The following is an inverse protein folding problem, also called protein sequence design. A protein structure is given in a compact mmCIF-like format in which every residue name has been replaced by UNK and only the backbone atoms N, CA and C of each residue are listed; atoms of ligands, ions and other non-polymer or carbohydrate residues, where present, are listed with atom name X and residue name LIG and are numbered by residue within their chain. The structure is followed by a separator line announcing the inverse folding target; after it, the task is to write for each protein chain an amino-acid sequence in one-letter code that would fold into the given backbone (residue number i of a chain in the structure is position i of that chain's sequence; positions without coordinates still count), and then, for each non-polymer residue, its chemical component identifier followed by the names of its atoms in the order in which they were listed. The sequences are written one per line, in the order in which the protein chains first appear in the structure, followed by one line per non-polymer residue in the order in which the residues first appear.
data_IF_296180688950
#
_entry.id   IF_296180688950
#
_cell.length_a   1.000
_cell.length_b   1.000
_cell.length_c   1.000
_cell.angle_alpha   90.00
_cell.angle_beta   90.00
_cell.angle_gamma   90.00
#
_symmetry.space_group_name_H-M   'P 1'
#
loop_
_entity.id
_entity.type
_entity.pdbx_description
1 polymer ?
#
# COMPACT_ATOMS: atom_id res chain seq x y z
N UNK A 1 -43.68 -74.45 21.09
CA UNK A 1 -44.13 -73.01 20.39
C UNK A 1 -42.71 -72.35 19.93
N UNK A 2 -42.27 -71.41 19.29
CA UNK A 2 -41.89 -71.39 18.60
C UNK A 2 -42.45 -69.84 18.99
N UNK A 3 -41.40 -68.71 19.81
CA UNK A 3 -41.66 -68.15 19.50
C UNK A 3 -40.48 -66.87 19.46
N UNK A 4 -40.94 -66.15 17.51
CA UNK A 4 -39.72 -65.69 17.08
C UNK A 4 -39.84 -64.22 17.71
N UNK A 5 -38.31 -63.96 17.53
CA UNK A 5 -38.50 -62.42 17.86
C UNK A 5 -38.19 -61.89 16.83
N UNK A 6 -38.70 -60.47 16.71
CA UNK A 6 -39.04 -59.46 15.42
C UNK A 6 -37.21 -59.50 14.88
N UNK A 7 -36.96 -59.04 13.50
CA UNK A 7 -36.23 -58.18 13.14
C UNK A 7 -36.28 -56.83 13.57
N UNK A 8 -35.21 -56.13 13.32
CA UNK A 8 -34.87 -54.69 13.27
C UNK A 8 -34.66 -54.36 14.51
N UNK A 9 -33.51 -54.27 15.13
CA UNK A 9 -32.50 -53.65 15.68
C UNK A 9 -31.67 -52.75 15.05
N UNK A 10 -31.50 -51.31 14.59
CA UNK A 10 -30.64 -50.96 13.82
C UNK A 10 -29.69 -51.17 14.82
N UNK A 11 -28.52 -51.52 14.22
CA UNK A 11 -27.32 -51.49 14.36
C UNK A 11 -26.85 -50.26 14.12
N UNK A 12 -26.31 -49.33 15.45
CA UNK A 12 -25.96 -48.23 14.94
C UNK A 12 -24.48 -48.48 14.62
N UNK A 13 -24.22 -48.63 13.13
CA UNK A 13 -22.27 -48.49 12.83
C UNK A 13 -22.29 -47.21 12.99
N UNK A 14 -21.44 -47.52 14.19
CA UNK A 14 -20.36 -46.77 14.41
C UNK A 14 -19.66 -46.47 13.88
N UNK A 15 -19.06 -46.06 12.46
CA UNK A 15 -18.78 -45.40 11.14
C UNK A 15 -18.27 -44.47 11.84
N UNK A 16 -16.88 -44.45 12.72
CA UNK A 16 -15.92 -44.05 13.06
C UNK A 16 -15.60 -43.50 11.58
N UNK A 17 -16.11 -42.12 11.23
CA UNK A 17 -15.90 -41.36 10.25
C UNK A 17 -14.54 -40.72 10.36
N UNK A 18 -13.35 -40.79 9.97
CA UNK A 18 -12.55 -39.86 10.42
C UNK A 18 -12.88 -38.49 9.90
N UNK A 19 -13.19 -37.86 10.57
CA UNK A 19 -12.59 -36.43 10.62
C UNK A 19 -11.48 -35.67 10.58
N UNK A 20 -11.09 -36.21 9.24
CA UNK A 20 -9.79 -35.44 9.06
C UNK A 20 -10.01 -33.73 9.03
N UNK A 21 -9.73 -33.26 10.70
CA UNK A 21 -9.81 -32.23 10.45
C UNK A 21 -8.26 -32.34 9.66
N UNK A 22 -8.50 -31.81 8.65
CA UNK A 22 -7.34 -31.15 7.56
C UNK A 22 -6.56 -30.06 8.52
N UNK A 23 -5.84 -30.44 9.36
CA UNK A 23 -4.57 -29.84 9.96
C UNK A 23 -4.37 -28.77 8.62
N UNK A 24 -5.04 -27.63 8.42
CA UNK A 24 -4.56 -26.53 6.97
C UNK A 24 -3.64 -25.87 7.54
N UNK A 25 -2.56 -26.07 8.00
CA UNK A 25 -1.31 -25.22 8.49
C UNK A 25 -0.30 -25.24 7.66
N UNK A 26 -0.90 -24.96 6.39
CA UNK A 26 -0.19 -24.30 5.05
C UNK A 26 -1.40 -23.10 5.29
N UNK A 27 -1.02 -21.89 5.50
CA UNK A 27 -1.69 -20.80 5.45
C UNK A 27 -1.45 -20.40 3.49
N UNK A 28 -2.06 -20.44 3.17
CA UNK A 28 -2.29 -20.00 1.70
C UNK A 28 -1.31 -18.91 1.45
N UNK A 29 -0.22 -18.96 0.43
CA UNK A 29 0.66 -17.67 0.35
C UNK A 29 0.00 -16.30 0.43
N UNK A 30 -1.23 -16.26 -0.54
CA UNK A 30 -2.70 -15.19 -0.36
C UNK A 30 -2.62 -14.42 0.27
N UNK A 31 -3.37 -15.74 1.60
CA UNK A 31 -3.27 -15.63 3.05
C UNK A 31 -2.71 -14.25 3.56
N UNK A 32 -1.43 -15.01 3.88
CA UNK A 32 -0.50 -14.56 4.54
C UNK A 32 0.10 -12.97 3.92
N UNK A 33 0.22 -13.11 2.70
CA UNK A 33 0.39 -11.74 1.93
C UNK A 33 -0.95 -10.60 2.30
N UNK A 34 -2.22 -10.93 1.86
CA UNK A 34 -2.86 -9.93 2.70
C UNK A 34 -3.48 -9.52 4.14
N UNK A 35 -2.61 -10.96 5.11
CA UNK A 35 -2.51 -10.37 6.43
C UNK A 35 -1.55 -9.46 6.61
N UNK A 36 -0.23 -9.30 5.74
CA UNK A 36 0.89 -8.46 6.30
C UNK A 36 0.28 -7.01 4.75
N UNK A 37 -0.45 -7.10 4.40
CA UNK A 37 -0.75 -5.86 3.46
C UNK A 37 -2.13 -5.00 4.92
N UNK A 38 -2.93 -6.32 5.49
CA UNK A 38 -3.52 -4.91 6.32
C UNK A 38 -3.22 -5.36 7.37
N UNK A 39 -1.99 -5.67 8.10
CA UNK A 39 -1.75 -5.26 9.17
C UNK A 39 -0.34 -4.78 9.57
N UNK A 40 0.45 -5.24 8.69
CA UNK A 40 2.16 -5.09 8.77
C UNK A 40 2.20 -3.51 8.00
N UNK A 41 1.48 -3.64 6.65
CA UNK A 41 1.69 -2.39 6.01
C UNK A 41 1.26 -1.23 6.27
N UNK A 42 -0.04 -1.70 7.23
CA UNK A 42 -1.13 -0.49 7.50
C UNK A 42 -0.99 0.00 8.40
N UNK A 43 -0.12 -0.87 9.79
CA UNK A 43 0.77 -0.07 10.97
C UNK A 43 1.63 0.86 10.38
N UNK A 44 2.62 0.06 9.49
CA UNK A 44 3.75 0.76 9.01
C UNK A 44 3.81 1.65 8.49
N UNK A 45 2.63 2.53 7.77
CA UNK A 45 2.09 3.28 6.63
C UNK A 45 1.26 4.29 7.55
N UNK A 46 1.10 4.02 8.79
CA UNK A 46 0.00 5.20 9.40
C UNK A 46 0.60 6.69 9.37
N UNK A 47 -0.25 7.39 9.07
CA UNK A 47 -0.05 8.73 8.81
C UNK A 47 1.32 9.24 8.12
N UNK A 48 1.37 7.99 6.93
CA UNK A 48 2.48 8.48 5.84
C UNK A 48 1.76 9.52 4.59
N UNK A 49 0.44 9.78 5.49
CA UNK A 49 0.19 11.27 4.22
C UNK A 49 0.60 11.94 4.74
N UNK A 50 1.37 12.62 6.29
CA UNK A 50 1.70 13.72 6.54
C UNK A 50 3.36 13.97 6.88
N UNK A 51 4.18 12.69 6.39
CA UNK A 51 5.76 12.75 6.78
C UNK A 51 6.03 13.35 5.16
N UNK A 52 7.17 13.83 5.63
CA UNK A 52 8.52 14.60 4.92
C UNK A 52 9.24 14.04 4.61
N UNK A 53 9.49 12.68 3.70
CA UNK A 53 10.41 12.10 3.41
C UNK A 53 11.39 12.43 2.26
N UNK A 54 12.56 11.73 3.18
CA UNK A 54 14.08 11.69 1.85
C UNK A 54 14.22 10.44 0.85
N UNK A 55 15.10 10.64 0.12
CA UNK A 55 15.32 9.22 -1.01
C UNK A 55 15.77 8.55 -0.03
N UNK A 56 16.77 8.92 0.78
CA UNK A 56 16.76 7.37 1.77
C UNK A 56 15.62 6.74 2.54
N UNK A 57 14.66 7.54 3.39
CA UNK A 57 13.35 6.85 4.05
C UNK A 57 12.45 5.76 3.36
N UNK A 58 12.20 6.68 2.00
CA UNK A 58 11.99 5.99 0.54
C UNK A 58 12.29 4.01 0.34
N UNK A 59 13.61 4.49 0.07
CA UNK A 59 14.65 3.48 -0.12
C UNK A 59 14.47 2.36 1.08
N UNK A 60 14.34 2.77 2.22
CA UNK A 60 14.68 1.73 3.53
C UNK A 60 13.53 1.24 3.67
N UNK A 61 11.84 1.84 3.14
CA UNK A 61 10.54 1.31 3.32
C UNK A 61 10.56 0.46 2.32
N UNK A 62 11.03 0.50 1.17
CA UNK A 62 11.23 -0.25 -0.06
C UNK A 62 11.88 -1.77 0.42
N UNK A 63 13.39 -1.84 1.16
CA UNK A 63 14.12 -2.42 1.45
C UNK A 63 13.19 -3.43 2.46
N UNK A 64 12.47 -3.17 3.58
CA UNK A 64 11.67 -3.66 4.48
C UNK A 64 10.03 -4.28 3.86
N UNK A 65 9.63 -3.79 2.52
CA UNK A 65 8.88 -4.82 1.94
C UNK A 65 8.90 -5.42 0.91
N UNK A 66 10.51 -5.32 0.31
CA UNK A 66 11.07 -6.54 -0.41
C UNK A 66 11.27 -7.65 0.58
N UNK A 67 12.00 -7.50 1.51
CA UNK A 67 12.86 -8.16 2.77
C UNK A 67 11.47 -9.16 3.32
N UNK A 68 10.46 -8.89 3.61
CA UNK A 68 9.01 -9.03 3.68
C UNK A 68 8.67 -9.95 2.96
N UNK A 69 8.10 -8.96 1.67
CA UNK A 69 7.57 -10.10 1.03
C UNK A 69 8.36 -11.14 -0.13
N UNK A 70 9.78 -11.72 0.07
CA UNK A 70 10.76 -12.41 -0.04
C UNK A 70 10.48 -13.65 1.35
N UNK A 71 10.32 -13.45 2.29
CA UNK A 71 10.20 -13.84 3.11
C UNK A 71 9.16 -14.47 3.32
N UNK A 72 7.62 -13.94 3.02
CA UNK A 72 6.63 -14.91 2.70
C UNK A 72 6.52 -15.44 1.78
N UNK A 73 6.53 -15.43 0.86
CA UNK A 73 6.73 -16.11 -0.58
C UNK A 73 7.40 -17.16 -0.49
N UNK A 74 9.01 -17.17 0.14
CA UNK A 74 9.86 -17.83 0.66
C UNK A 74 10.71 -18.55 -0.64
N UNK A 75 10.85 -16.86 -1.15
CA UNK A 75 12.07 -16.96 -2.17
C UNK A 75 13.26 -17.07 -1.78
N UNK A 76 13.74 -18.48 -2.42
CA UNK A 76 15.44 -18.42 -2.39
C UNK A 76 16.54 -17.29 -3.24
N UNK A 77 17.32 -17.43 -2.50
CA UNK A 77 18.79 -16.36 -3.24
C UNK A 77 19.13 -16.42 -4.70
N UNK A 78 19.23 -17.71 -4.78
CA UNK A 78 19.66 -18.44 -5.91
C UNK A 78 18.39 -18.01 -7.11
N UNK A 79 16.92 -17.87 -6.74
CA UNK A 79 16.05 -17.51 -7.80
C UNK A 79 16.74 -16.66 -8.55
N UNK A 80 17.32 -15.65 -8.26
CA UNK A 80 18.25 -14.34 -8.86
C UNK A 80 16.42 -13.46 -9.22
N UNK A 81 15.07 -13.62 -8.11
CA UNK A 81 14.13 -12.91 -8.89
C UNK A 81 13.78 -11.66 -8.60
N UNK A 82 13.46 -10.73 -9.37
CA UNK A 82 13.79 -9.02 -9.61
C UNK A 82 12.67 -8.72 -8.44
N UNK A 83 13.22 -7.37 -7.92
CA UNK A 83 11.96 -6.60 -6.78
C UNK A 83 11.27 -6.42 -7.63
N UNK A 84 10.76 -6.33 -8.83
CA UNK A 84 9.39 -6.12 -9.42
C UNK A 84 8.91 -7.11 -9.47
N UNK A 85 9.48 -8.88 -10.14
CA UNK A 85 8.62 -9.67 -9.85
C UNK A 85 7.93 -10.35 -8.78
N UNK A 86 8.90 -9.86 -7.46
CA UNK A 86 8.29 -10.16 -6.26
C UNK A 86 6.79 -9.30 -5.75
N UNK A 87 7.32 -8.07 -6.39
CA UNK A 87 5.40 -7.68 -6.26
C UNK A 87 4.18 -8.20 -7.14
N UNK A 88 4.59 -8.25 -8.26
CA UNK A 88 3.97 -8.69 -9.16
C UNK A 88 3.64 -9.90 -9.03
N UNK A 89 3.95 -10.88 -8.25
CA UNK A 89 3.59 -12.09 -7.84
C UNK A 89 3.05 -11.83 -6.42
N UNK A 90 3.32 -11.12 -5.47
CA UNK A 90 2.32 -10.45 -4.46
C UNK A 90 1.21 -9.77 -4.82
N UNK A 91 0.84 -9.53 -5.86
CA UNK A 91 -0.38 -8.41 -6.08
C UNK A 91 -0.28 -7.32 -5.15
N UNK A 92 1.39 -6.55 -5.09
CA UNK A 92 1.14 -5.59 -4.11
C UNK A 92 2.18 -4.26 -5.52
N UNK A 93 1.12 -3.12 -5.00
CA UNK A 93 1.83 -2.09 -5.58
C UNK A 93 3.39 -1.46 -4.44
N UNK A 94 4.05 -0.73 -4.96
CA UNK A 94 5.61 -0.25 -4.09
C UNK A 94 4.72 0.46 -3.03
N UNK A 95 5.59 0.69 -1.80
CA UNK A 95 5.51 1.43 -0.40
C UNK A 95 5.50 2.87 -1.43
N UNK A 96 6.25 3.23 -1.96
CA UNK A 96 6.76 5.03 -2.38
C UNK A 96 5.40 5.25 -3.49
N UNK A 97 4.38 4.32 -3.80
CA UNK A 97 3.29 4.60 -4.83
C UNK A 97 1.99 4.49 -3.48
N UNK A 98 2.35 3.42 -3.00
CA UNK A 98 1.03 3.75 -1.78
C UNK A 98 1.11 5.04 -0.97
N UNK A 99 2.51 5.90 -0.94
CA UNK A 99 2.26 7.03 -0.09
C UNK A 99 2.39 8.08 -1.00
N UNK A 100 2.63 7.97 -2.38
CA UNK A 100 1.91 9.28 -2.90
C UNK A 100 0.42 9.01 -2.92
N UNK A 101 -0.39 8.30 -3.27
CA UNK A 101 -1.75 7.86 -3.65
C UNK A 101 -2.48 8.37 -1.69
N UNK A 102 -1.60 7.98 -0.31
CA UNK A 102 -2.37 8.31 0.62
C UNK A 102 -1.83 9.95 0.31
N UNK A 103 -0.53 10.62 0.29
CA UNK A 103 0.01 11.69 0.35
C UNK A 103 -1.53 12.52 -0.72
N UNK A 104 -1.57 12.23 -1.72
CA UNK A 104 -2.79 13.07 -2.53
C UNK A 104 -4.24 12.80 -2.38
N UNK A 105 -4.94 11.85 -1.53
CA UNK A 105 -6.07 11.96 -1.19
C UNK A 105 -6.56 12.60 0.23
N UNK A 106 -5.44 12.98 0.93
CA UNK A 106 -5.17 13.68 2.22
C UNK A 106 -5.32 14.82 1.09
N UNK A 107 -4.42 15.63 0.84
CA UNK A 107 -3.91 16.42 -0.16
C UNK A 107 -5.79 16.94 -0.37
N UNK A 108 -6.44 16.65 -1.22
CA UNK A 108 -7.73 16.98 -1.96
C UNK A 108 -8.46 16.56 -1.11
N UNK A 109 -8.75 15.94 0.22
CA UNK A 109 -8.92 16.52 1.34
C UNK A 109 -9.34 17.86 1.98
N UNK A 110 -8.05 17.82 2.28
CA UNK A 110 -7.93 19.23 2.85
C UNK A 110 -7.89 20.74 2.15
N UNK A 111 -7.71 20.58 0.68
CA UNK A 111 -8.08 21.35 0.01
C UNK A 111 -10.01 21.48 0.11
N UNK A 112 -10.54 20.72 0.04
CA UNK A 112 -12.12 20.35 0.11
C UNK A 112 -12.58 20.93 1.65
N UNK A 113 -11.68 21.17 2.88
CA UNK A 113 -12.24 21.34 4.04
C UNK A 113 -12.35 22.64 4.01
N UNK A 114 -13.30 23.07 5.40
CA UNK A 114 -13.54 24.37 5.53
C UNK A 114 -11.76 25.16 5.64
N UNK A 115 -12.18 26.63 5.23
CA UNK A 115 -10.58 27.38 5.19
C UNK A 115 -10.29 27.71 7.11
N UNK A 116 -10.87 27.34 7.85
CA UNK A 116 -10.83 27.74 9.46
C UNK A 116 -10.07 26.58 9.78
N UNK A 117 -9.90 25.12 9.37
CA UNK A 117 -9.68 24.27 9.89
C UNK A 117 -7.69 24.22 9.63
N UNK A 118 -7.35 23.78 11.09
CA UNK A 118 -5.99 23.71 11.39
C UNK A 118 -5.05 22.95 9.65
N UNK A 119 -5.41 22.17 9.42
CA UNK A 119 -4.60 21.45 8.67
C UNK A 119 -4.89 22.13 7.15
N UNK A 120 -5.62 22.99 7.12
CA UNK A 120 -6.22 23.92 6.00
C UNK A 120 -5.05 25.16 5.92
N UNK A 121 -4.87 25.80 7.18
CA UNK A 121 -4.32 26.44 7.70
C UNK A 121 -2.87 26.55 7.48
N UNK A 122 -2.55 25.36 8.37
CA UNK A 122 -1.21 24.74 8.11
C UNK A 122 -0.63 24.38 6.61
N UNK A 123 -1.52 24.22 5.49
CA UNK A 123 -1.21 23.81 4.45
C UNK A 123 -0.68 25.16 3.71
N UNK A 124 -1.98 26.43 3.95
CA UNK A 124 -1.46 27.92 3.00
C UNK A 124 -0.77 28.96 4.11
N UNK A 125 -0.99 28.48 5.09
CA UNK A 125 -0.03 29.34 5.72
C UNK A 125 1.64 29.28 5.52
N UNK A 126 1.76 30.54 5.59
CA UNK A 126 3.05 31.76 5.13
C UNK A 126 3.25 32.55 6.13
N UNK A 127 4.74 32.54 6.47
CA UNK A 127 5.25 33.26 7.91
C UNK A 127 5.04 34.97 7.05
N UNK A 128 4.35 35.76 7.98
CA UNK A 128 4.45 37.11 6.97
C UNK A 128 5.43 37.72 7.42
N UNK A 129 6.91 37.66 8.42
CA UNK A 129 7.84 38.21 8.13
C UNK A 129 8.87 36.81 8.41
N UNK A 130 9.86 37.26 7.66
CA UNK A 130 11.22 35.99 7.91
C UNK A 130 11.45 35.84 6.46
N UNK A 131 13.12 35.33 6.28
CA UNK A 131 13.36 34.74 4.93
C UNK A 131 13.98 33.34 5.47
N UNK A 132 13.97 32.24 4.64
CA UNK A 132 14.54 31.11 5.06
C UNK A 132 15.55 31.21 4.98
N UNK A 133 16.48 30.35 5.69
CA UNK A 133 18.54 30.53 5.80
C UNK A 133 18.98 29.91 4.74
N UNK A 134 19.44 30.37 4.33
CA UNK A 134 20.49 29.92 2.99
C UNK A 134 21.03 28.49 3.37
N UNK A 135 21.16 27.51 2.65
CA UNK A 135 21.91 26.72 2.33
C UNK A 135 20.69 24.91 2.40
N UNK A 136 21.12 23.87 3.06
CA UNK A 136 20.09 22.83 3.11
C UNK A 136 18.92 23.24 4.21
N UNK A 137 18.35 23.85 4.32
CA UNK A 137 16.76 23.86 5.16
C UNK A 137 16.05 22.42 4.93
N UNK A 138 15.46 21.99 6.50
CA UNK A 138 14.41 20.70 6.11
C UNK A 138 13.59 20.86 4.90
N UNK A 139 13.14 19.92 4.79
CA UNK A 139 11.96 19.77 3.48
C UNK A 139 11.02 19.89 4.03
N UNK A 140 9.71 20.89 3.61
CA UNK A 140 8.36 21.30 3.67
C UNK A 140 7.96 20.29 3.07
N UNK A 141 6.40 20.26 3.99
CA UNK A 141 5.46 19.63 3.12
C UNK A 141 4.71 20.38 1.59
N UNK A 142 4.81 21.19 1.88
CA UNK A 142 4.21 21.71 0.37
C UNK A 142 5.25 21.76 -0.77
N UNK A 143 6.66 21.63 -0.36
CA UNK A 143 7.68 20.54 -1.68
C UNK A 143 7.37 19.34 -1.67
N UNK A 144 7.16 18.55 -0.74
CA UNK A 144 6.86 17.10 -0.63
C UNK A 144 5.75 16.93 -1.82
N UNK A 145 4.61 18.13 -1.21
CA UNK A 145 3.15 17.72 -2.18
C UNK A 145 3.93 17.92 -3.87
N UNK A 146 4.25 19.07 -3.87
CA UNK A 146 4.73 19.89 -5.01
C UNK A 146 5.86 18.36 -6.08
N UNK A 147 6.60 17.99 -5.28
CA UNK A 147 6.91 16.48 -6.18
C UNK A 147 6.11 15.56 -6.02
N UNK A 148 5.15 15.44 -5.13
CA UNK A 148 4.25 14.23 -5.53
C UNK A 148 3.46 14.46 -6.50
N UNK A 149 3.04 15.75 -7.10
CA UNK A 149 2.28 16.04 -7.96
C UNK A 149 2.97 15.94 -9.17
N UNK A 150 4.32 16.40 -9.37
CA UNK A 150 5.11 16.02 -10.66
C UNK A 150 5.43 14.66 -10.84
N UNK A 151 5.64 14.04 -9.83
CA UNK A 151 5.54 12.29 -10.16
C UNK A 151 4.49 11.88 -11.23
N UNK A 152 3.70 12.60 -10.57
CA UNK A 152 1.46 11.54 -11.22
C UNK A 152 1.13 12.47 -12.57
N UNK A 153 1.83 13.63 -12.82
CA UNK A 153 1.57 14.42 -13.77
C UNK A 153 0.35 14.76 -13.46
N UNK A 154 0.01 15.49 -12.53
CA UNK A 154 -1.19 16.16 -12.06
C UNK A 154 -0.42 17.80 -11.98
N UNK A 155 -0.85 18.82 -12.69
CA UNK A 155 -0.13 20.30 -12.76
C UNK A 155 -0.25 20.77 -11.28
N UNK A 156 0.92 21.20 -11.07
CA UNK A 156 0.70 21.68 -9.66
C UNK A 156 0.23 22.95 -8.92
N UNK A 157 -0.36 23.62 -10.38
CA UNK A 157 -0.80 25.22 -10.40
C UNK A 157 -2.49 24.70 -10.48
N UNK A 158 -2.95 23.95 -11.08
CA UNK A 158 -4.48 23.62 -11.28
C UNK A 158 -5.02 22.35 -10.46
N UNK A 159 -4.06 21.60 -9.44
CA UNK A 159 -4.45 20.91 -8.89
C UNK A 159 -5.48 20.90 -7.76
N UNK A 160 -5.80 22.46 -6.99
CA UNK A 160 -6.86 22.92 -6.38
C UNK A 160 -7.75 22.94 -6.90
N UNK A 161 -7.98 23.38 -8.17
CA UNK A 161 -9.36 23.32 -9.16
C UNK A 161 -9.77 22.04 -9.29
N UNK A 162 -8.84 21.06 -9.60
CA UNK A 162 -9.62 19.38 -9.75
C UNK A 162 -9.84 18.70 -8.45
N UNK A 163 -8.70 19.32 -7.29
CA UNK A 163 -9.28 18.88 -6.06
C UNK A 163 -11.16 19.11 -5.40
N UNK A 164 -11.49 20.14 -6.03
CA UNK A 164 -12.73 20.70 -5.65
C UNK A 164 -13.74 19.49 -5.74
N UNK A 165 -13.94 18.84 -6.97
CA UNK A 165 -14.29 18.01 -7.36
C UNK A 165 -13.78 16.43 -6.44
N UNK A 166 -14.77 15.58 -5.86
CA UNK A 166 -14.22 14.20 -5.73
C UNK A 166 -13.61 13.58 -6.48
N UNK A 167 -15.09 13.29 -7.27
CA UNK A 167 -15.15 12.26 -8.08
C UNK A 167 -13.85 12.25 -9.32
N UNK A 168 -13.55 13.49 -9.61
CA UNK A 168 -12.24 14.08 -10.84
C UNK A 168 -11.03 13.99 -9.91
N UNK A 169 -10.72 13.95 -8.99
CA UNK A 169 -9.55 14.44 -7.97
C UNK A 169 -9.12 12.62 -7.62
N UNK A 170 -10.13 12.05 -7.39
CA UNK A 170 -10.08 10.07 -7.00
C UNK A 170 -9.60 9.61 -8.78
N UNK A 171 -9.97 9.73 -9.55
CA UNK A 171 -9.86 9.17 -10.73
C UNK A 171 -8.42 10.02 -10.92
N UNK A 172 -8.29 11.27 -10.88
CA UNK A 172 -6.79 11.85 -11.03
C UNK A 172 -5.70 11.44 -10.44
N UNK A 173 -6.16 11.45 -8.93
CA UNK A 173 -5.06 10.48 -8.05
C UNK A 173 -4.85 9.06 -8.90
N UNK A 174 -5.86 8.37 -8.65
CA UNK A 174 -5.18 6.86 -9.69
C UNK A 174 -4.95 6.61 -10.39
N UNK A 175 -5.12 7.45 -11.89
CA UNK A 175 -4.63 7.41 -12.88
C UNK A 175 -3.16 7.84 -12.86
N UNK A 176 -2.99 8.79 -11.88
CA UNK A 176 -1.55 9.60 -11.58
C UNK A 176 -0.99 8.08 -10.75
N UNK A 177 -1.04 7.47 -9.94
CA UNK A 177 -0.64 6.42 -9.08
C UNK A 177 -0.02 5.35 -9.91
N UNK A 178 -1.07 4.84 -10.71
CA UNK A 178 -0.81 3.71 -11.45
C UNK A 178 0.11 4.44 -12.80
N UNK A 179 0.08 5.03 -13.55
CA UNK A 179 1.13 5.68 -14.81
C UNK A 179 2.54 5.72 -13.74
N UNK A 180 2.79 6.44 -12.57
CA UNK A 180 3.72 6.57 -11.73
C UNK A 180 4.45 4.69 -11.52
N UNK A 181 3.77 4.14 -10.83
CA UNK A 181 4.20 2.79 -10.78
C UNK A 181 4.45 1.88 -12.01
N UNK A 182 3.78 2.44 -13.14
CA UNK A 182 4.08 1.80 -14.59
C UNK A 182 5.63 2.48 -14.93
N UNK A 183 5.73 3.51 -14.75
CA UNK A 183 7.26 4.40 -15.38
C UNK A 183 8.31 3.83 -14.14
N UNK A 184 7.98 3.17 -12.96
CA UNK A 184 8.79 3.24 -11.81
C UNK A 184 9.43 1.64 -12.74
N UNK A 185 8.41 0.68 -12.99
CA UNK A 185 8.60 -0.74 -13.47
C UNK A 185 9.36 -0.70 -14.60
N UNK A 186 9.32 0.35 -15.11
CA UNK A 186 10.04 0.38 -16.31
C UNK A 186 10.95 0.95 -16.28
N UNK A 187 11.99 1.60 -15.15
CA UNK A 187 13.08 2.55 -15.26
C UNK A 187 13.73 1.35 -14.45
N UNK A 188 13.16 0.74 -13.77
CA UNK A 188 13.93 -0.97 -12.99
C UNK A 188 14.17 -2.44 -14.23
N UNK A 189 13.56 -1.85 -15.17
CA UNK A 189 13.82 -2.86 -16.51
C UNK A 189 14.93 -2.33 -17.07
N UNK A 190 14.42 -1.06 -17.59
CA UNK A 190 15.87 -0.03 -18.25
C UNK A 190 17.40 -0.23 -17.37
N UNK A 191 17.46 0.05 -15.96
CA UNK A 191 18.23 -0.29 -15.37
C UNK A 191 19.08 -1.35 -15.47
N UNK A 192 18.72 -2.41 -15.76
CA UNK A 192 18.69 -3.81 -15.91
C UNK A 192 19.46 -3.91 -17.80
N UNK A 193 18.89 -3.43 -18.42
CA UNK A 193 19.38 -3.60 -19.37
C UNK A 193 20.44 -2.72 -19.89
N UNK A 194 21.07 -2.15 -19.17
CA UNK A 194 22.35 -0.81 -19.38
C UNK A 194 23.52 -1.98 -18.46
#
# INVERSE_FOLDING_TARGET
MLNEIPPDTPTIDLQFRPTARKNKHHQDITTRNAVFQAIVLSTLLHACETWTLYRSDIQSLERFQQYKLRQILKIPWESHTTNVAVLNQASVTSVEATIIHHRLRWAGHVQRMKPFRLPKIMLYGELANGTRPRGAPKLRYKNQLKRTLALTNIDPSSWEQTARDRATWRRAVHHGTTAFEEKRKENEEAKRRR
#
